data_IF_961359391117
#
_entry.id   IF_961359391117
#
_cell.length_a   1.000
_cell.length_b   1.000
_cell.length_c   1.000
_cell.angle_alpha   90.00
_cell.angle_beta   90.00
_cell.angle_gamma   90.00
#
_symmetry.space_group_name_H-M   'P 1'
#
loop_
_entity.id
_entity.type
_entity.pdbx_description
1 polymer ?
#
# COMPACT_ATOMS: atom_id res chain seq x y z
N UNK A 1 -67.83 27.19 14.78
CA UNK A 1 -66.64 26.10 13.94
C UNK A 1 -65.12 26.64 14.48
N UNK A 2 -64.70 25.36 15.49
CA UNK A 2 -63.23 25.61 15.63
C UNK A 2 -62.09 24.44 14.44
N UNK A 3 -61.40 25.45 13.69
CA UNK A 3 -60.63 25.12 12.98
C UNK A 3 -59.43 24.52 13.23
N UNK A 4 -59.73 22.98 13.01
CA UNK A 4 -58.25 22.01 13.43
C UNK A 4 -57.14 22.38 12.57
N UNK A 5 -56.44 22.70 13.16
CA UNK A 5 -54.86 22.74 12.29
C UNK A 5 -53.68 21.61 12.03
N UNK A 6 -53.60 20.69 10.72
CA UNK A 6 -52.95 19.85 11.00
C UNK A 6 -51.84 19.79 10.79
N UNK A 7 -51.63 19.03 11.99
CA UNK A 7 -50.36 17.78 12.16
C UNK A 7 -48.64 18.43 11.75
N UNK A 8 -48.36 19.20 12.50
CA UNK A 8 -46.83 19.44 12.32
C UNK A 8 -46.08 18.03 12.99
N UNK A 9 -46.16 17.14 13.03
CA UNK A 9 -45.38 16.22 13.61
C UNK A 9 -44.22 14.96 12.79
N UNK A 10 -45.51 15.33 11.33
CA UNK A 10 -44.76 14.36 10.57
C UNK A 10 -43.52 14.62 9.99
N UNK A 11 -42.70 15.83 9.77
CA UNK A 11 -41.52 16.20 9.37
C UNK A 11 -40.66 16.22 10.24
N UNK A 12 -40.35 15.99 11.45
CA UNK A 12 -39.83 15.52 12.16
C UNK A 12 -39.26 14.18 12.53
N UNK A 13 -40.04 13.64 12.31
CA UNK A 13 -40.20 11.45 12.06
C UNK A 13 -38.87 11.56 10.49
N UNK A 14 -39.25 12.06 9.67
CA UNK A 14 -38.34 11.59 8.62
C UNK A 14 -37.04 12.32 8.41
N UNK A 15 -37.07 13.21 9.28
CA UNK A 15 -35.14 13.94 9.61
C UNK A 15 -34.63 13.04 10.32
N UNK A 16 -35.40 12.48 11.48
CA UNK A 16 -34.65 10.93 12.54
C UNK A 16 -34.33 9.48 11.53
N UNK A 17 -35.30 9.55 10.63
CA UNK A 17 -35.15 8.14 10.15
C UNK A 17 -33.84 7.92 9.38
N UNK A 18 -33.91 9.39 8.76
CA UNK A 18 -32.56 9.94 7.76
C UNK A 18 -30.98 9.49 8.76
N UNK A 19 -31.30 10.09 9.91
CA UNK A 19 -29.87 9.97 10.68
C UNK A 19 -29.44 8.30 11.57
N UNK A 20 -30.65 7.61 11.09
CA UNK A 20 -30.39 6.65 11.67
C UNK A 20 -29.73 5.76 10.69
N UNK A 21 -29.83 5.86 9.57
CA UNK A 21 -29.22 5.07 8.19
C UNK A 21 -28.34 5.09 7.67
N UNK A 22 -27.36 5.96 8.00
CA UNK A 22 -25.72 6.63 8.49
C UNK A 22 -25.30 5.93 9.02
N UNK A 23 -25.84 4.84 9.44
CA UNK A 23 -24.77 4.23 11.15
C UNK A 23 -24.61 2.64 10.77
N UNK A 24 -24.19 2.01 9.16
CA UNK A 24 -23.52 1.15 8.65
C UNK A 24 -22.98 1.88 7.41
N UNK A 25 -21.46 0.85 7.70
CA UNK A 25 -20.71 0.28 8.42
C UNK A 25 -19.32 0.56 8.58
N UNK A 26 -18.65 1.17 9.89
CA UNK A 26 -17.17 0.81 9.76
C UNK A 26 -17.47 0.00 11.22
N UNK A 27 -17.18 -1.10 10.38
CA UNK A 27 -16.62 -2.37 11.34
C UNK A 27 -15.01 -1.95 12.28
N UNK A 28 -15.49 -1.65 13.60
CA UNK A 28 -14.55 -1.03 14.58
C UNK A 28 -13.55 -2.19 14.30
N UNK A 29 -12.38 -1.95 13.52
CA UNK A 29 -11.01 -2.29 13.42
C UNK A 29 -10.49 -2.20 14.30
N UNK A 30 -10.23 -3.35 15.76
CA UNK A 30 -9.67 -3.35 16.73
C UNK A 30 -8.09 -3.01 16.47
N UNK A 31 -7.88 -1.69 17.06
CA UNK A 31 -6.29 -1.84 16.98
C UNK A 31 -5.19 -2.97 17.37
N UNK A 32 -4.86 -3.69 16.11
CA UNK A 32 -3.97 -4.98 16.55
C UNK A 32 -2.79 -4.72 17.73
N UNK A 33 -2.11 -6.03 17.68
CA UNK A 33 -0.70 -5.89 18.71
C UNK A 33 -0.01 -4.45 18.08
N UNK A 34 0.66 -4.12 18.87
CA UNK A 34 1.91 -3.35 18.83
C UNK A 34 3.00 -3.04 17.17
N UNK A 35 2.57 -2.50 16.30
CA UNK A 35 3.32 -3.13 15.05
C UNK A 35 2.35 -2.58 14.13
N UNK A 36 2.97 -2.54 12.72
CA UNK A 36 2.69 -2.15 11.45
C UNK A 36 1.16 -3.14 11.19
N UNK A 37 -0.06 -2.68 11.46
CA UNK A 37 -1.36 -3.34 11.19
C UNK A 37 -1.83 -3.13 9.24
N UNK A 38 -0.62 -3.95 9.03
CA UNK A 38 -1.30 -4.25 7.27
C UNK A 38 -2.24 -4.84 7.37
N UNK A 39 -3.43 -4.81 6.73
CA UNK A 39 -4.75 -5.09 7.07
C UNK A 39 -4.07 -6.34 5.79
N UNK A 40 -5.20 -7.14 5.49
CA UNK A 40 -4.97 -8.53 4.54
C UNK A 40 -4.78 -8.58 3.38
N UNK A 41 -5.80 -6.36 3.01
CA UNK A 41 -5.65 -6.20 0.96
C UNK A 41 -4.11 -5.96 0.64
N UNK A 42 -3.53 -5.03 1.56
CA UNK A 42 -2.27 -3.91 1.26
C UNK A 42 -1.47 -5.64 1.81
N UNK A 43 -1.21 -6.69 2.08
CA UNK A 43 -0.10 -7.60 2.29
C UNK A 43 -0.60 -8.65 0.73
N UNK A 44 -1.45 -8.71 0.60
CA UNK A 44 -2.21 -9.26 -0.63
C UNK A 44 -1.90 -8.30 -1.64
N UNK A 45 -1.80 -7.02 -2.21
CA UNK A 45 -1.52 -6.12 -2.94
C UNK A 45 0.22 -6.29 -3.01
N UNK A 46 0.64 -6.26 -2.24
CA UNK A 46 2.72 -6.08 -2.32
C UNK A 46 2.59 -7.81 -2.98
N UNK A 47 2.23 -8.91 -2.37
CA UNK A 47 3.05 -10.08 -3.16
C UNK A 47 2.22 -10.09 -4.20
N UNK A 48 1.08 -9.78 -4.69
CA UNK A 48 0.51 -10.02 -6.30
C UNK A 48 1.48 -9.02 -7.15
N UNK A 49 1.74 -7.98 -6.58
CA UNK A 49 2.52 -6.79 -6.97
C UNK A 49 3.88 -7.38 -7.81
N UNK A 50 4.80 -8.11 -6.59
CA UNK A 50 5.88 -9.08 -6.38
C UNK A 50 5.40 -10.03 -7.62
N UNK A 51 4.84 -10.94 -7.45
CA UNK A 51 4.58 -12.21 -8.45
C UNK A 51 4.93 -11.56 -9.57
N UNK A 52 4.20 -10.60 -9.88
CA UNK A 52 3.60 -9.98 -11.65
C UNK A 52 5.13 -9.75 -11.78
N UNK A 53 6.02 -8.76 -10.67
CA UNK A 53 7.43 -8.25 -11.34
C UNK A 53 8.31 -9.02 -11.49
N UNK A 54 8.33 -10.35 -10.84
CA UNK A 54 9.00 -11.48 -10.87
C UNK A 54 8.70 -12.12 -12.38
N UNK A 55 7.49 -12.82 -12.61
CA UNK A 55 7.61 -13.22 -13.91
C UNK A 55 7.05 -12.17 -15.17
N UNK A 56 6.52 -11.25 -15.22
CA UNK A 56 7.01 -9.75 -16.24
C UNK A 56 8.87 -9.92 -16.07
N UNK A 57 9.61 -10.21 -15.67
CA UNK A 57 11.23 -9.91 -15.66
C UNK A 57 11.76 -11.67 -15.93
N UNK A 58 10.56 -12.44 -15.78
CA UNK A 58 11.08 -14.17 -15.90
C UNK A 58 12.60 -13.96 -15.14
N UNK A 59 12.34 -13.50 -14.02
CA UNK A 59 13.14 -13.87 -12.62
C UNK A 59 12.95 -15.53 -12.52
N UNK A 60 13.78 -16.70 -12.14
CA UNK A 60 13.16 -18.00 -11.50
C UNK A 60 13.50 -17.74 -10.19
N UNK A 61 14.47 -16.96 -9.19
CA UNK A 61 14.96 -17.36 -7.81
C UNK A 61 14.00 -15.53 -7.53
N UNK A 62 14.12 -15.95 -5.89
CA UNK A 62 12.85 -14.74 -5.28
C UNK A 62 11.85 -15.46 -5.09
N UNK A 63 11.48 -15.04 -3.79
CA UNK A 63 10.16 -14.82 -3.12
C UNK A 63 9.27 -13.82 -2.13
N UNK A 64 8.23 -13.70 -1.93
CA UNK A 64 7.69 -12.31 -1.42
C UNK A 64 7.68 -12.81 -0.01
N UNK A 65 8.35 -13.53 0.82
CA UNK A 65 8.59 -14.33 1.70
C UNK A 65 9.84 -14.09 2.11
N UNK A 66 10.52 -13.46 1.36
CA UNK A 66 12.07 -13.19 1.37
C UNK A 66 12.44 -11.98 1.69
N UNK A 67 11.30 -11.21 1.57
CA UNK A 67 11.97 -9.61 1.71
C UNK A 67 11.31 -9.34 2.79
N UNK A 68 12.15 -8.26 3.76
CA UNK A 68 11.66 -7.69 5.01
C UNK A 68 11.32 -6.27 4.07
N UNK A 69 9.91 -5.29 4.58
CA UNK A 69 9.24 -3.91 4.19
C UNK A 69 9.17 -3.28 5.36
N UNK A 70 10.07 -2.38 5.11
CA UNK A 70 9.42 -0.57 5.87
C UNK A 70 8.97 0.27 4.66
N UNK A 71 7.79 0.30 5.60
CA UNK A 71 7.00 1.42 5.30
C UNK A 71 7.63 2.50 5.87
N UNK A 72 8.02 3.79 4.92
CA UNK A 72 8.44 4.64 5.42
C UNK A 72 7.94 6.03 5.06
N UNK A 73 7.69 7.39 5.96
CA UNK A 73 7.69 8.92 5.19
C UNK A 73 8.13 8.77 3.53
N UNK A 74 6.75 9.36 3.13
CA UNK A 74 7.08 9.56 1.41
C UNK A 74 8.64 10.13 1.19
N UNK A 75 9.48 10.87 1.77
CA UNK A 75 10.32 11.18 1.65
C UNK A 75 11.58 10.59 2.85
N UNK A 76 12.58 9.49 3.18
CA UNK A 76 13.38 9.50 3.88
C UNK A 76 14.88 9.64 3.60
N UNK A 77 15.82 9.90 4.84
CA UNK A 77 17.29 9.82 4.26
C UNK A 77 17.56 8.31 3.54
N UNK A 78 18.66 9.04 2.95
CA UNK A 78 19.24 7.34 2.54
C UNK A 78 20.76 8.05 1.68
N UNK A 79 21.67 6.81 1.53
CA UNK A 79 23.00 6.89 1.01
C UNK A 79 23.08 8.04 -0.31
N UNK A 80 22.13 7.97 -0.92
CA UNK A 80 22.70 8.66 -2.34
C UNK A 80 22.09 9.61 -2.94
N UNK A 81 20.64 10.03 -2.20
CA UNK A 81 19.77 11.43 -2.61
C UNK A 81 19.92 12.45 -1.41
N UNK A 82 20.69 13.46 -1.63
CA UNK A 82 21.00 13.97 -0.30
C UNK A 82 19.38 14.83 0.18
N UNK A 83 18.68 14.64 -1.08
CA UNK A 83 16.84 15.13 -1.17
C UNK A 83 15.80 14.60 -0.52
N UNK A 84 16.49 13.11 0.28
CA UNK A 84 16.35 11.66 0.49
C UNK A 84 15.59 10.74 -0.69
N UNK A 85 15.25 9.76 -0.59
CA UNK A 85 14.80 8.38 -1.16
C UNK A 85 13.34 8.89 -1.15
N UNK A 86 12.57 8.50 -2.07
CA UNK A 86 11.51 7.60 -2.35
C UNK A 86 11.02 6.21 -2.04
N UNK A 87 11.75 5.09 -2.22
CA UNK A 87 12.47 4.07 -2.07
C UNK A 87 13.95 3.45 -2.44
N UNK A 88 14.71 2.70 -1.75
CA UNK A 88 15.52 2.49 -0.79
C UNK A 88 15.69 0.78 -1.06
N UNK A 89 16.06 -0.61 -2.03
CA UNK A 89 16.88 -1.28 -1.90
C UNK A 89 18.09 -1.53 -1.37
N UNK A 90 17.68 -2.14 0.19
CA UNK A 90 18.86 -2.33 0.93
C UNK A 90 19.40 -3.55 1.16
N UNK A 91 20.87 -4.48 0.83
CA UNK A 91 20.97 -5.82 0.58
C UNK A 91 21.53 -6.19 1.83
N UNK A 92 20.40 -7.80 1.95
CA UNK A 92 20.24 -8.61 1.34
C UNK A 92 18.78 -8.30 0.90
N UNK A 93 17.54 -7.90 1.65
CA UNK A 93 16.50 -8.33 1.31
C UNK A 93 15.99 -7.23 1.67
N UNK A 94 15.63 -6.05 2.57
CA UNK A 94 15.45 -4.72 2.72
C UNK A 94 14.76 -4.13 1.55
N UNK A 95 13.12 -3.87 1.63
CA UNK A 95 13.27 -2.82 0.94
C UNK A 95 12.36 -1.87 1.88
N UNK A 96 13.17 -0.43 1.59
CA UNK A 96 12.15 0.54 1.85
C UNK A 96 11.51 1.01 1.22
N UNK A 97 9.82 1.73 1.07
CA UNK A 97 9.38 1.95 0.34
C UNK A 97 8.07 3.52 1.14
N UNK A 98 8.69 4.56 0.50
CA UNK A 98 7.73 5.80 1.21
C UNK A 98 6.45 6.06 0.32
N UNK A 99 6.06 5.17 -0.87
CA UNK A 99 4.74 4.53 -1.48
C UNK A 99 4.50 3.46 -2.09
N UNK A 100 3.60 3.40 -2.19
CA UNK A 100 3.41 1.72 -3.00
C UNK A 100 3.67 1.84 -4.12
N UNK A 101 3.72 3.09 -4.94
CA UNK A 101 4.35 3.46 -6.24
C UNK A 101 5.62 2.84 -6.62
N UNK A 102 6.47 3.06 -5.38
CA UNK A 102 7.84 2.31 -6.05
C UNK A 102 7.92 1.28 -5.75
N UNK A 103 7.10 0.56 -4.82
CA UNK A 103 7.26 -0.72 -4.91
C UNK A 103 7.78 -1.87 -5.75
N UNK A 104 7.43 -2.07 -6.74
CA UNK A 104 7.88 -2.75 -8.02
C UNK A 104 9.13 -2.00 -8.00
N UNK A 105 9.56 -0.99 -8.07
CA UNK A 105 10.98 -0.74 -9.23
C UNK A 105 12.07 -0.91 -7.56
N UNK A 106 11.74 -1.06 -6.31
CA UNK A 106 12.59 -1.95 -5.53
C UNK A 106 12.58 -2.93 -5.03
N UNK A 107 11.63 -4.23 -5.95
CA UNK A 107 11.19 -5.60 -6.05
C UNK A 107 12.42 -5.58 -7.24
N UNK A 108 12.44 -5.21 -8.44
CA UNK A 108 13.23 -5.04 -9.59
C UNK A 108 14.42 -5.18 -9.35
N UNK A 109 14.98 -3.86 -8.28
CA UNK A 109 16.53 -4.22 -7.63
C UNK A 109 16.72 -5.48 -6.78
N UNK A 110 15.88 -5.95 -6.15
CA UNK A 110 16.37 -7.19 -5.36
C UNK A 110 16.34 -8.24 -6.11
N UNK A 111 15.68 -8.51 -7.23
CA UNK A 111 14.94 -9.13 -8.26
C UNK A 111 16.18 -9.53 -9.05
N UNK A 112 16.56 -8.34 -9.87
CA UNK A 112 17.97 -8.33 -10.50
C UNK A 112 19.77 -8.34 -9.57
N UNK A 113 19.81 -8.03 -7.82
CA UNK A 113 20.66 -8.52 -7.30
C UNK A 113 20.72 -10.18 -6.70
N UNK A 114 19.51 -10.41 -6.58
CA UNK A 114 19.67 -12.23 -6.36
C UNK A 114 19.51 -12.84 -7.53
N UNK A 115 19.55 -12.83 -8.56
CA UNK A 115 19.51 -13.37 -9.96
C UNK A 115 20.86 -13.37 -10.57
N UNK A 116 21.57 -11.71 -10.31
CA UNK A 116 23.04 -11.71 -10.89
C UNK A 116 24.03 -11.41 -10.12
N UNK A 117 23.58 -10.61 -8.92
CA UNK A 117 24.86 -10.03 -8.04
C UNK A 117 24.94 -9.05 -8.19
N UNK A 118 23.87 -7.91 -9.06
CA UNK A 118 24.15 -6.41 -9.56
C UNK A 118 22.46 -5.74 -9.34
N UNK A 119 21.99 -4.93 -8.25
CA UNK A 119 21.25 -4.49 -7.94
C UNK A 119 20.53 -3.54 -9.22
N UNK A 120 21.60 -3.30 -10.16
CA UNK A 120 21.62 -1.77 -10.89
C UNK A 120 21.44 -0.69 -10.67
N UNK A 121 21.73 0.00 -9.30
CA UNK A 121 21.62 1.16 -9.08
C UNK A 121 21.75 2.04 -10.03
N UNK A 122 22.03 2.19 -11.09
CA UNK A 122 21.65 3.40 -12.37
C UNK A 122 20.91 2.94 -13.08
N UNK A 123 19.56 2.02 -12.51
CA UNK A 123 18.55 1.52 -13.46
C UNK A 123 18.64 2.24 -15.22
N UNK A 124 19.43 1.45 -15.66
CA UNK A 124 20.11 1.24 -16.81
C UNK A 124 19.21 -0.42 -17.80
N UNK A 125 18.77 -1.24 -16.83
CA UNK A 125 17.75 -2.22 -17.32
C UNK A 125 16.57 -1.72 -17.65
N UNK A 126 16.22 -2.32 -18.72
CA UNK A 126 15.14 -1.46 -19.21
C UNK A 126 14.01 -2.64 -18.55
N UNK A 127 14.16 -3.16 -17.45
CA UNK A 127 13.28 -3.44 -16.86
C UNK A 127 12.68 -2.55 -15.60
N UNK A 128 13.16 -1.54 -15.25
CA UNK A 128 12.37 -0.36 -15.09
C UNK A 128 11.11 0.57 -15.70
N UNK A 129 11.09 0.15 -17.22
CA UNK A 129 10.15 0.43 -17.63
C UNK A 129 9.25 -0.42 -18.07
N UNK A 130 9.20 -1.70 -18.52
CA UNK A 130 8.84 -2.61 -18.59
C UNK A 130 8.10 -3.68 -17.83
N UNK A 131 8.27 -3.26 -16.19
CA UNK A 131 7.73 -4.59 -15.27
C UNK A 131 7.45 -3.68 -14.32
N UNK A 132 7.25 -2.19 -13.94
CA UNK A 132 6.73 -1.49 -13.40
C UNK A 132 5.54 -1.23 -13.51
#
# INVERSE_FOLDING_TARGET
>A
MMKMKPFSGLRYVGLLFLCFSMSACGEEVSAGKAGLFIDDSTTTFLKTEFDDTKACAKFENGAFEDVSIAIMPPTFPCKHYAGGCSGEYVNPNHLKVGSLYVWRHEVIHYLLDLNTGDPDAGHRSDLFKTCI
#
